data_IF_580630535514
#
_entry.id   IF_580630535514
#
_cell.length_a   1.000
_cell.length_b   1.000
_cell.length_c   1.000
_cell.angle_alpha   90.00
_cell.angle_beta   90.00
_cell.angle_gamma   90.00
#
_symmetry.space_group_name_H-M   'P 1'
#
loop_
_entity.id
_entity.type
_entity.pdbx_description
1 polymer ?
#
# COMPACT_ATOMS: atom_id res chain seq x y z
N UNK A 1 11.44 -11.75 13.96
CA UNK A 1 12.58 -10.72 13.75
C UNK A 1 11.07 -9.56 12.87
N UNK A 2 11.25 -8.81 13.13
CA UNK A 2 10.77 -7.59 12.10
C UNK A 2 11.39 -7.01 11.24
N UNK A 3 10.65 -6.66 10.16
CA UNK A 3 11.28 -6.38 8.76
C UNK A 3 10.54 -5.24 8.73
N UNK A 4 11.10 -3.74 7.88
CA UNK A 4 10.58 -3.08 7.31
C UNK A 4 10.06 -2.82 6.17
N UNK A 5 8.58 -2.55 6.10
CA UNK A 5 8.11 -2.59 4.38
C UNK A 5 7.90 -1.22 4.27
N UNK A 6 7.78 -0.55 3.42
CA UNK A 6 7.23 0.61 2.35
C UNK A 6 5.87 0.20 1.59
N UNK A 7 5.19 1.21 1.85
CA UNK A 7 3.78 0.88 0.94
C UNK A 7 3.54 1.83 0.48
N UNK A 8 4.39 2.52 -0.68
CA UNK A 8 4.43 3.23 -1.83
C UNK A 8 2.90 3.36 -2.74
N UNK A 9 2.13 4.44 -2.70
CA UNK A 9 1.35 4.82 -3.20
C UNK A 9 1.31 5.24 -4.39
N UNK A 10 1.22 4.20 -5.51
CA UNK A 10 1.20 4.65 -7.23
C UNK A 10 -0.25 5.03 -7.14
N UNK A 11 -0.02 6.87 -7.21
CA UNK A 11 -0.97 7.74 -7.86
C UNK A 11 -0.63 8.01 -9.48
N UNK A 12 0.30 8.10 -9.86
CA UNK A 12 0.71 8.79 -10.55
C UNK A 12 1.44 9.85 -10.53
N UNK A 13 1.94 10.27 -9.15
CA UNK A 13 2.59 11.37 -8.57
C UNK A 13 3.70 10.37 -7.54
N UNK A 14 4.72 10.82 -7.55
CA UNK A 14 5.84 10.11 -6.58
C UNK A 14 5.75 11.14 -5.31
N UNK A 15 4.56 10.65 -4.88
CA UNK A 15 4.85 11.24 -3.26
C UNK A 15 5.42 9.70 -2.59
N UNK A 16 6.31 9.87 -2.32
CA UNK A 16 7.43 8.62 -1.68
C UNK A 16 6.64 9.02 -0.33
N UNK A 17 5.32 8.19 0.27
CA UNK A 17 5.39 8.14 1.98
C UNK A 17 6.63 7.29 2.71
N UNK A 18 7.85 8.06 2.95
CA UNK A 18 9.41 7.73 3.84
C UNK A 18 8.86 6.75 4.66
N UNK A 19 7.42 7.05 5.12
CA UNK A 19 7.04 5.93 6.79
C UNK A 19 7.02 4.60 6.14
N UNK A 20 8.23 3.79 6.06
CA UNK A 20 7.96 2.35 6.41
C UNK A 20 8.32 2.19 7.54
N UNK A 21 6.94 0.92 7.43
CA UNK A 21 6.35 0.24 8.79
C UNK A 21 7.39 -1.13 9.00
N UNK A 22 7.06 -1.48 10.57
CA UNK A 22 8.11 -2.72 10.95
C UNK A 22 6.99 -3.79 10.90
N UNK A 23 6.68 -4.85 10.53
CA UNK A 23 5.77 -5.65 10.53
C UNK A 23 6.84 -7.15 10.93
N UNK A 24 5.89 -7.81 11.44
CA UNK A 24 6.67 -9.54 11.99
C UNK A 24 6.62 -10.00 11.09
N UNK A 25 5.68 -10.55 9.69
CA UNK A 25 5.49 -11.37 8.54
C UNK A 25 5.21 -10.42 7.29
N UNK A 26 5.29 -10.71 6.59
CA UNK A 26 4.83 -10.76 4.99
C UNK A 26 3.01 -10.28 4.84
N UNK A 27 2.70 -11.58 5.84
CA UNK A 27 1.35 -11.00 5.52
C UNK A 27 0.50 -10.52 6.71
N UNK A 28 0.97 -9.36 7.24
CA UNK A 28 0.59 -8.29 8.71
C UNK A 28 0.78 -7.46 7.39
N UNK A 29 1.94 -7.13 7.08
CA UNK A 29 2.16 -5.91 5.87
C UNK A 29 1.03 -5.92 4.80
N UNK A 30 0.58 -7.25 4.13
CA UNK A 30 -0.25 -7.06 3.27
C UNK A 30 -1.88 -7.17 4.21
N UNK A 31 -2.25 -7.30 5.32
CA UNK A 31 -3.17 -6.78 5.65
C UNK A 31 -3.26 -5.02 6.44
N UNK A 32 -2.30 -5.17 6.52
CA UNK A 32 -2.03 -3.36 7.00
C UNK A 32 -2.56 -2.94 5.52
N UNK A 33 -1.66 -3.11 4.41
CA UNK A 33 -2.21 -2.55 2.92
C UNK A 33 -3.28 -2.47 2.73
N UNK A 34 -4.22 -3.57 2.78
CA UNK A 34 -5.84 -3.64 2.82
C UNK A 34 -6.97 -2.73 3.45
N UNK A 35 -6.55 -2.42 5.05
CA UNK A 35 -6.89 -1.51 5.28
C UNK A 35 -6.59 0.04 5.54
N UNK A 36 -5.76 0.45 4.93
CA UNK A 36 -4.91 1.85 4.33
C UNK A 36 -5.41 1.67 2.68
N UNK A 37 -6.12 0.72 1.86
CA UNK A 37 -6.64 0.91 1.06
C UNK A 37 -8.30 0.88 1.23
N UNK A 38 -8.74 0.86 2.17
CA UNK A 38 -10.00 0.93 2.66
C UNK A 38 -10.29 2.61 3.60
N UNK A 39 -9.13 3.02 4.26
CA UNK A 39 -9.28 4.04 4.46
C UNK A 39 -8.75 4.89 3.55
N UNK A 40 -8.33 5.14 2.94
CA UNK A 40 -7.98 5.69 1.55
C UNK A 40 -9.49 6.28 0.70
N UNK A 41 -9.99 4.90 0.59
CA UNK A 41 -11.10 4.83 -0.35
C UNK A 41 -12.66 5.72 0.47
N UNK A 42 -12.30 5.27 1.77
CA UNK A 42 -13.48 6.32 2.82
C UNK A 42 -13.02 7.65 2.81
N UNK A 43 -11.76 8.06 2.59
CA UNK A 43 -11.20 9.50 2.72
C UNK A 43 -11.45 10.34 1.27
N UNK A 44 -11.08 9.42 0.24
CA UNK A 44 -11.06 10.04 -0.99
C UNK A 44 -12.16 8.87 -2.05
N UNK A 45 -13.30 8.89 -1.63
CA UNK A 45 -14.25 8.56 -2.22
C UNK A 45 -14.52 8.42 -4.20
N UNK A 46 -13.53 9.56 -4.78
CA UNK A 46 -13.53 9.96 -5.91
C UNK A 46 -12.03 9.93 -6.74
N UNK A 47 -10.65 8.96 -5.57
CA UNK A 47 -9.61 9.16 -5.95
C UNK A 47 -9.31 8.18 -7.27
N UNK A 48 -7.89 8.46 -7.78
CA UNK A 48 -7.34 7.79 -9.13
C UNK A 48 -7.76 6.53 -9.16
N UNK A 49 -8.75 6.20 -10.11
CA UNK A 49 -8.88 4.90 -10.40
C UNK A 49 -7.74 3.64 -10.67
N UNK A 50 -6.84 3.95 -10.76
CA UNK A 50 -5.40 3.20 -10.87
C UNK A 50 -4.40 3.47 -9.75
N UNK A 51 -5.00 4.00 -8.89
CA UNK A 51 -4.29 4.19 -7.44
C UNK A 51 -4.02 2.96 -7.07
N UNK A 52 -2.83 2.39 -6.41
CA UNK A 52 -3.14 1.15 -5.90
C UNK A 52 -1.42 1.20 -5.10
N UNK A 53 -1.67 0.51 -3.71
CA UNK A 53 -0.45 0.53 -2.56
C UNK A 53 0.60 -0.78 -3.27
N UNK A 54 1.65 -0.55 -3.58
CA UNK A 54 2.68 -1.60 -3.79
C UNK A 54 3.58 -1.47 -1.95
N UNK A 55 3.83 -2.80 -1.89
CA UNK A 55 4.35 -3.14 -0.41
C UNK A 55 5.55 -3.72 -0.82
N UNK A 56 6.88 -3.04 -0.50
CA UNK A 56 7.76 -3.28 -0.76
C UNK A 56 8.73 -3.43 0.61
N UNK A 57 9.56 -4.91 0.63
CA UNK A 57 10.08 -5.04 1.63
C UNK A 57 11.62 -4.24 1.92
N UNK A 58 12.55 -4.39 3.23
CA UNK A 58 13.35 -3.80 3.57
C UNK A 58 14.30 -3.23 2.36
N UNK A 59 14.55 -4.40 1.45
CA UNK A 59 15.41 -4.95 0.45
C UNK A 59 14.60 -4.47 -1.10
N UNK A 60 13.90 -3.70 -0.73
CA UNK A 60 12.95 -3.34 -1.98
C UNK A 60 12.08 -4.19 -2.97
N UNK A 61 12.13 -5.41 -2.58
CA UNK A 61 11.81 -6.22 -2.67
C UNK A 61 9.68 -6.07 -2.86
N UNK A 62 9.33 -6.20 -4.30
CA UNK A 62 7.47 -6.00 -4.47
C UNK A 62 6.93 -7.46 -3.72
N UNK A 63 6.63 -7.31 -2.28
CA UNK A 63 6.29 -8.69 -2.01
C UNK A 63 4.46 -8.59 -2.08
N UNK A 64 3.74 -7.46 -2.02
CA UNK A 64 2.24 -7.62 -2.76
C UNK A 64 2.19 -6.15 -3.33
N UNK A 65 1.30 -6.40 -3.65
CA UNK A 65 0.15 -4.90 -4.39
C UNK A 65 -1.33 -5.00 -4.15
N UNK A 66 -1.82 -4.19 -3.86
CA UNK A 66 -3.51 -3.72 -3.48
C UNK A 66 -3.74 -2.81 -4.11
N UNK A 67 -4.89 -2.96 -5.58
CA UNK A 67 -5.44 -2.52 -5.58
C UNK A 67 -6.35 -1.31 -4.69
N UNK A 68 -6.36 0.28 -4.82
CA UNK A 68 -7.01 1.37 -3.76
C UNK A 68 -8.70 1.21 -4.65
N UNK A 69 -8.87 1.59 -5.84
CA UNK A 69 -9.89 1.13 -6.37
C UNK A 69 -9.91 0.28 -6.95
N UNK A 70 -11.01 -0.75 -6.57
CA UNK A 70 -11.65 -1.70 -7.46
C UNK A 70 -12.59 -1.26 -8.66
N UNK A 71 -12.08 -1.17 -9.98
CA UNK A 71 -13.03 -1.07 -11.01
C UNK A 71 -14.49 -2.02 -10.70
N UNK A 72 -15.18 -1.75 -10.04
CA UNK A 72 -16.77 -2.10 -10.25
C UNK A 72 -16.71 -2.22 -11.17
N UNK A 73 -17.03 -3.31 -12.44
CA UNK A 73 -17.67 -3.38 -13.83
C UNK A 73 -19.06 -3.49 -13.42
#
# INVERSE_FOLDING_TARGET
MMRTYYFDMKDGVPARDKSGLEFGSDGAAIAHSKSLAEDVRTKRPGGHPDLRIVVTDENGREVHREPVYSKNR
#
